data_IF_343741956074
#
_entry.id   IF_343741956074
#
_cell.length_a   1.000
_cell.length_b   1.000
_cell.length_c   1.000
_cell.angle_alpha   90.00
_cell.angle_beta   90.00
_cell.angle_gamma   90.00
#
_symmetry.space_group_name_H-M   'P 1'
#
loop_
_entity.id
_entity.type
_entity.pdbx_description
1 polymer ?
#
# COMPACT_ATOMS: atom_id res chain seq x y z
N UNK A 1 -31.50 -30.83 50.44
CA UNK A 1 -31.03 -31.47 49.50
C UNK A 1 -31.89 -31.56 48.21
N UNK A 2 -31.31 -31.01 46.93
CA UNK A 2 -30.43 -31.03 45.99
C UNK A 2 -30.12 -29.60 45.52
N UNK A 3 -28.88 -28.91 45.68
CA UNK A 3 -28.87 -27.56 44.55
C UNK A 3 -28.69 -27.44 43.03
N UNK A 4 -29.48 -27.34 42.12
CA UNK A 4 -29.08 -27.81 40.63
C UNK A 4 -27.96 -26.80 40.40
N UNK A 5 -26.78 -27.69 40.64
CA UNK A 5 -25.72 -26.91 39.88
C UNK A 5 -25.40 -27.28 38.51
N UNK A 6 -25.78 -25.94 37.95
CA UNK A 6 -26.00 -25.90 36.20
C UNK A 6 -25.12 -25.14 35.84
N UNK A 7 -23.45 -25.62 36.23
CA UNK A 7 -22.15 -25.31 36.04
C UNK A 7 -21.49 -25.52 34.81
N UNK A 8 -21.65 -24.53 33.79
CA UNK A 8 -20.40 -24.33 32.98
C UNK A 8 -19.97 -25.13 31.83
N UNK A 9 -20.69 -25.65 30.97
CA UNK A 9 -20.40 -26.85 29.90
C UNK A 9 -20.81 -25.57 28.52
N UNK A 10 -21.12 -24.27 28.24
CA UNK A 10 -21.40 -23.37 27.52
C UNK A 10 -20.13 -22.26 27.36
N UNK A 11 -19.08 -22.67 27.71
CA UNK A 11 -17.54 -21.81 27.65
C UNK A 11 -16.71 -22.33 26.56
N UNK A 12 -16.90 -23.21 26.30
CA UNK A 12 -16.00 -24.31 24.99
C UNK A 12 -16.54 -24.33 24.21
N UNK A 13 -17.12 -23.93 23.51
CA UNK A 13 -17.58 -24.44 21.98
C UNK A 13 -16.54 -23.92 21.19
N UNK A 14 -15.67 -24.65 20.26
CA UNK A 14 -14.58 -24.52 19.63
C UNK A 14 -14.75 -23.20 18.43
N UNK A 15 -14.78 -22.09 18.87
CA UNK A 15 -15.20 -20.54 18.04
C UNK A 15 -14.26 -20.58 16.91
N UNK A 16 -13.31 -21.37 16.08
CA UNK A 16 -12.58 -21.48 14.83
C UNK A 16 -13.19 -22.79 14.29
N UNK A 17 -13.84 -23.68 14.90
CA UNK A 17 -14.79 -25.31 14.55
C UNK A 17 -16.27 -24.75 13.86
N UNK A 18 -16.72 -23.71 14.46
CA UNK A 18 -18.35 -22.82 14.13
C UNK A 18 -17.94 -22.11 12.72
N UNK A 19 -19.07 -22.05 12.23
CA UNK A 19 -19.42 -21.23 11.07
C UNK A 19 -18.89 -19.62 10.83
N UNK A 20 -17.73 -19.08 11.93
CA UNK A 20 -16.92 -18.39 11.84
C UNK A 20 -15.99 -18.17 11.34
N UNK A 21 -14.84 -19.28 11.82
CA UNK A 21 -14.28 -19.95 10.93
C UNK A 21 -14.13 -20.13 9.79
N UNK A 22 -14.93 -20.70 8.94
CA UNK A 22 -15.02 -20.35 7.46
C UNK A 22 -15.75 -19.20 7.09
N UNK A 23 -16.43 -18.39 7.69
CA UNK A 23 -16.77 -17.18 7.44
C UNK A 23 -15.41 -15.98 7.19
N UNK A 24 -14.43 -16.46 8.21
CA UNK A 24 -12.52 -15.66 7.89
C UNK A 24 -12.04 -16.14 7.13
N UNK A 25 -12.14 -17.57 6.58
CA UNK A 25 -11.11 -18.07 5.64
C UNK A 25 -11.90 -17.24 4.23
N UNK A 26 -13.08 -17.48 3.92
CA UNK A 26 -13.74 -16.85 3.01
C UNK A 26 -13.77 -15.24 3.09
N UNK A 27 -13.51 -14.31 4.07
CA UNK A 27 -13.37 -13.03 3.62
C UNK A 27 -11.71 -12.86 3.48
N UNK A 28 -11.09 -13.64 3.89
CA UNK A 28 -9.73 -14.06 3.62
C UNK A 28 -8.89 -13.77 2.18
N UNK A 29 -9.86 -14.65 1.79
CA UNK A 29 -9.81 -15.18 -0.12
C UNK A 29 -11.06 -14.18 -0.76
N UNK A 30 -11.43 -13.15 -0.33
CA UNK A 30 -12.35 -11.97 -0.89
C UNK A 30 -11.24 -10.70 -0.73
N UNK A 31 -10.43 -10.51 0.20
CA UNK A 31 -9.05 -9.74 0.54
C UNK A 31 -7.88 -10.06 -0.60
N UNK A 32 -7.52 -11.04 -0.36
CA UNK A 32 -6.89 -11.52 -1.54
C UNK A 32 -7.03 -11.31 -2.77
N UNK A 33 -8.26 -11.64 -3.64
CA UNK A 33 -8.73 -11.05 -4.68
C UNK A 33 -8.70 -9.34 -4.91
N UNK A 34 -9.12 -8.94 -3.91
CA UNK A 34 -8.86 -7.51 -3.75
C UNK A 34 -7.83 -6.72 -4.03
N UNK A 35 -7.17 -7.33 -3.21
CA UNK A 35 -5.44 -7.09 -3.14
C UNK A 35 -4.83 -7.10 -4.88
N UNK A 36 -5.48 -8.36 -5.20
CA UNK A 36 -5.18 -9.07 -6.70
C UNK A 36 -5.32 -7.60 -7.76
N UNK A 37 -6.66 -7.29 -7.52
CA UNK A 37 -7.48 -5.94 -8.16
C UNK A 37 -6.74 -4.85 -8.00
N UNK A 38 -5.93 -4.60 -6.71
CA UNK A 38 -5.92 -3.08 -6.35
C UNK A 38 -4.05 -3.37 -7.38
N UNK A 39 -3.58 -3.81 -7.23
CA UNK A 39 -2.54 -4.63 -8.11
C UNK A 39 -2.57 -4.04 -9.16
N UNK A 40 -3.59 -4.50 -10.44
CA UNK A 40 -3.95 -4.50 -11.57
C UNK A 40 -3.84 -3.29 -12.02
N UNK A 41 -4.70 -2.61 -10.81
CA UNK A 41 -5.27 -0.71 -11.21
C UNK A 41 -3.83 0.05 -11.08
N UNK A 42 -2.68 -0.79 -10.24
CA UNK A 42 -1.71 -0.31 -9.73
C UNK A 42 -0.11 -0.30 -10.91
N UNK A 43 -1.28 -1.15 -11.87
CA UNK A 43 -0.06 -1.93 -12.86
C UNK A 43 -0.66 -0.88 -14.41
N UNK A 44 -1.89 -0.88 -14.36
CA UNK A 44 -2.79 -0.24 -15.16
C UNK A 44 -2.34 1.67 -15.24
N UNK A 45 -1.93 1.93 -14.07
CA UNK A 45 -2.00 3.49 -13.97
C UNK A 45 -0.47 3.61 -14.09
N UNK A 46 0.62 2.61 -13.62
CA UNK A 46 1.97 2.85 -14.45
C UNK A 46 2.62 2.72 -15.79
N UNK A 47 1.41 1.85 -16.44
CA UNK A 47 0.89 2.21 -18.32
C UNK A 47 0.71 3.41 -18.21
N UNK A 48 0.34 4.06 -17.99
CA UNK A 48 -0.17 6.01 -18.25
C UNK A 48 1.10 6.72 -18.41
N UNK A 49 1.26 7.13 -19.85
CA UNK A 49 2.53 7.82 -19.82
C UNK A 49 2.19 9.08 -18.71
N UNK A 50 3.80 9.60 -17.86
CA UNK A 50 3.82 10.52 -17.39
C UNK A 50 2.76 11.61 -17.43
N UNK A 51 1.62 12.06 -17.01
CA UNK A 51 1.60 12.85 -16.65
C UNK A 51 1.80 14.05 -16.78
N UNK A 52 2.02 15.36 -17.01
CA UNK A 52 2.82 16.48 -17.24
C UNK A 52 3.16 16.90 -16.17
N UNK A 53 2.02 16.67 -14.65
CA UNK A 53 1.63 16.87 -13.88
C UNK A 53 2.66 15.94 -12.64
N UNK A 54 3.62 16.17 -11.64
CA UNK A 54 4.15 15.25 -10.88
C UNK A 54 3.29 14.55 -9.76
N UNK A 55 2.22 15.21 -9.34
CA UNK A 55 0.95 14.41 -8.85
C UNK A 55 0.75 12.87 -9.39
N UNK A 56 0.59 12.84 -10.69
CA UNK A 56 0.06 11.33 -11.27
C UNK A 56 1.43 10.35 -10.60
N UNK A 57 2.72 10.84 -10.54
CA UNK A 57 3.26 10.10 -10.46
C UNK A 57 3.58 9.65 -8.67
N UNK A 58 3.07 11.15 -7.99
CA UNK A 58 3.01 10.63 -6.32
C UNK A 58 1.89 9.97 -6.05
N UNK A 59 0.89 9.88 -6.43
CA UNK A 59 -0.90 9.34 -6.58
C UNK A 59 0.14 7.65 -6.66
N UNK A 60 0.55 7.62 -7.56
CA UNK A 60 1.26 5.91 -8.25
C UNK A 60 2.09 5.42 -7.16
N UNK A 61 2.87 6.18 -6.40
CA UNK A 61 3.76 5.71 -4.95
C UNK A 61 3.08 5.63 -4.40
N UNK A 62 2.14 6.25 -3.98
CA UNK A 62 1.25 6.46 -2.90
C UNK A 62 -0.12 5.23 -2.72
N UNK A 63 0.18 4.52 -4.13
CA UNK A 63 -0.78 3.49 -4.22
C UNK A 63 -0.29 2.53 -3.97
N UNK A 64 0.98 2.26 -4.13
CA UNK A 64 2.10 0.68 -4.15
C UNK A 64 1.88 0.85 -2.63
N UNK A 65 2.48 2.02 -1.58
CA UNK A 65 3.14 2.07 -0.62
C UNK A 65 1.79 1.38 0.06
N UNK A 66 0.39 1.69 -0.08
CA UNK A 66 -0.98 1.33 0.48
C UNK A 66 -1.12 -0.01 0.06
N UNK A 67 -0.85 -0.45 -0.80
CA UNK A 67 -0.87 -1.84 -1.65
C UNK A 67 0.54 -2.59 -0.56
N UNK A 68 1.37 -2.32 -0.67
CA UNK A 68 2.16 -3.11 0.43
C UNK A 68 1.57 -3.38 1.52
N UNK A 69 1.45 -2.17 2.19
CA UNK A 69 1.01 -1.91 3.84
C UNK A 69 0.06 -2.75 3.85
N UNK A 70 -1.39 -3.44 3.09
CA UNK A 70 -2.17 -3.89 3.39
C UNK A 70 -1.89 -5.32 3.33
N UNK A 71 -0.86 -5.76 1.98
CA UNK A 71 -0.24 -7.03 1.65
C UNK A 71 0.32 -7.81 3.26
N UNK A 72 0.81 -6.60 3.74
CA UNK A 72 1.73 -7.19 5.19
C UNK A 72 1.40 -7.48 6.24
N UNK A 73 -0.17 -6.71 6.21
CA UNK A 73 -0.83 -6.45 7.38
C UNK A 73 -1.74 -7.66 7.16
N UNK A 74 -2.12 -7.72 5.80
CA UNK A 74 -3.27 -9.11 5.83
C UNK A 74 -2.28 -10.53 6.26
N UNK A 75 -1.01 -10.75 5.63
CA UNK A 75 -0.14 -12.20 5.39
C UNK A 75 0.08 -12.02 7.47
N UNK A 76 0.33 -11.06 7.93
CA UNK A 76 0.56 -11.01 9.16
C UNK A 76 -1.06 -11.36 10.21
N UNK A 77 -1.86 -10.90 9.77
CA UNK A 77 -3.68 -11.30 10.12
C UNK A 77 -3.39 -12.77 10.22
N UNK A 78 -3.27 -13.37 8.55
CA UNK A 78 -3.30 -14.27 8.34
C UNK A 78 -2.71 -15.60 9.09
N UNK A 79 -1.17 -15.26 9.46
CA UNK A 79 -0.05 -16.09 10.49
C UNK A 79 -0.98 -15.97 11.56
N UNK A 80 -1.30 -15.22 12.70
CA UNK A 80 -1.92 -14.98 13.44
C UNK A 80 -3.71 -16.11 13.85
N UNK A 81 -4.01 -15.66 12.74
CA UNK A 81 -5.77 -17.03 12.45
C UNK A 81 -4.67 -18.22 12.49
N UNK A 82 -3.72 -18.54 11.79
CA UNK A 82 -3.04 -19.91 11.27
C UNK A 82 -2.85 -20.34 12.94
N UNK A 83 -1.80 -19.75 13.77
CA UNK A 83 -1.51 -19.72 15.07
C UNK A 83 -2.26 -20.14 15.84
N UNK A 84 -3.58 -19.33 16.09
CA UNK A 84 -4.20 -19.59 16.83
C UNK A 84 -5.37 -20.96 16.39
N UNK A 85 -5.30 -21.25 15.43
CA UNK A 85 -6.19 -22.21 14.82
C UNK A 85 -5.40 -23.52 15.10
N UNK A 86 -3.91 -23.55 15.00
CA UNK A 86 -3.26 -24.41 15.68
C UNK A 86 -3.14 -24.85 16.81
N UNK A 87 -3.23 -23.85 17.36
CA UNK A 87 -3.37 -23.89 18.87
C UNK A 87 -4.67 -24.79 19.60
N UNK A 88 -5.64 -24.40 19.16
CA UNK A 88 -7.19 -24.86 19.33
C UNK A 88 -6.93 -26.39 18.57
N UNK A 89 -6.20 -26.78 17.30
CA UNK A 89 -6.10 -28.19 17.31
C UNK A 89 -5.48 -29.04 18.25
N UNK A 90 -4.07 -28.55 18.90
CA UNK A 90 -3.49 -29.19 19.78
C UNK A 90 -4.05 -29.18 21.29
N UNK A 91 -5.05 -28.31 21.49
CA UNK A 91 -6.13 -28.37 22.55
C UNK A 91 -7.11 -29.16 22.72
N UNK A 92 -7.71 -29.22 21.06
CA UNK A 92 -8.15 -30.33 20.94
C UNK A 92 -8.06 -32.13 21.17
N UNK A 93 -7.05 -32.21 20.50
CA UNK A 93 -6.07 -33.36 20.37
C UNK A 93 -6.23 -33.66 21.26
N UNK A 94 -5.53 -32.85 22.75
CA UNK A 94 -5.12 -33.03 23.67
C UNK A 94 -6.11 -33.66 24.83
N UNK A 95 -7.47 -32.49 24.84
CA UNK A 95 -8.64 -33.25 25.76
C UNK A 95 -9.26 -34.17 25.07
N UNK A 96 -9.15 -34.96 23.77
CA UNK A 96 -10.21 -36.28 22.76
C UNK A 96 -9.06 -37.14 23.42
N UNK A 97 -7.62 -37.15 23.81
CA UNK A 97 -6.41 -37.99 24.05
C UNK A 97 -6.93 -38.29 25.62
N UNK A 98 -7.17 -37.00 26.28
CA UNK A 98 -7.30 -37.70 27.81
C UNK A 98 -8.67 -38.16 27.97
N UNK A 99 -9.22 -38.36 26.89
CA UNK A 99 -11.08 -38.88 26.97
C UNK A 99 -11.06 -40.45 26.87
N UNK A 100 -9.92 -40.58 25.51
CA UNK A 100 -9.56 -41.79 25.00
C UNK A 100 -8.73 -42.94 25.87
N UNK A 101 -8.04 -42.57 27.01
CA UNK A 101 -7.14 -43.90 27.40
C UNK A 101 -6.81 -43.61 28.80
N UNK A 102 -7.38 -43.84 30.03
CA UNK A 102 -6.41 -44.33 30.99
C UNK A 102 -5.77 -45.52 30.74
N UNK A 103 -4.34 -44.66 31.28
CA UNK A 103 -3.12 -45.75 31.95
C UNK A 103 -1.97 -46.74 30.92
N UNK A 104 -0.78 -46.63 31.29
CA UNK A 104 -0.03 -47.38 30.85
C UNK A 104 0.92 -47.86 29.49
N UNK A 105 2.14 -47.36 29.24
CA UNK A 105 3.15 -48.00 28.15
C UNK A 105 3.88 -47.09 27.40
N UNK A 106 3.07 -45.43 27.36
CA UNK A 106 3.42 -45.01 25.74
C UNK A 106 3.71 -44.03 25.58
N UNK A 107 4.86 -43.45 26.94
CA UNK A 107 5.31 -42.21 27.09
C UNK A 107 6.24 -41.91 26.16
N UNK A 108 7.20 -42.83 25.87
CA UNK A 108 8.33 -42.63 24.85
C UNK A 108 8.20 -42.56 23.46
N UNK A 109 7.34 -43.28 22.89
CA UNK A 109 7.14 -43.21 21.29
C UNK A 109 6.09 -41.42 21.40
N UNK A 110 4.88 -41.31 22.48
CA UNK A 110 4.52 -40.02 22.68
C UNK A 110 5.41 -38.65 22.24
N UNK A 111 7.17 -38.88 23.49
CA UNK A 111 7.47 -37.74 23.19
C UNK A 111 8.62 -37.56 21.77
N UNK A 112 9.09 -38.57 21.22
CA UNK A 112 9.53 -39.06 19.52
C UNK A 112 8.39 -38.28 18.71
N UNK A 113 7.18 -38.49 18.85
CA UNK A 113 6.25 -38.26 18.06
C UNK A 113 5.93 -36.52 17.89
N UNK A 114 5.99 -36.19 19.28
CA UNK A 114 5.77 -34.50 19.70
C UNK A 114 7.36 -33.95 19.00
N UNK A 115 8.33 -34.72 19.18
CA UNK A 115 10.07 -34.19 18.82
C UNK A 115 9.75 -33.57 16.74
N UNK A 116 9.12 -35.21 16.36
CA UNK A 116 8.83 -35.14 15.16
C UNK A 116 8.30 -33.98 14.22
N UNK A 117 7.11 -34.08 15.23
CA UNK A 117 6.02 -32.97 14.91
C UNK A 117 6.49 -31.38 14.64
N UNK A 118 7.13 -31.03 15.70
CA UNK A 118 8.29 -29.81 15.82
C UNK A 118 8.95 -29.68 15.11
N UNK A 119 9.77 -30.64 14.26
CA UNK A 119 10.81 -30.62 13.50
C UNK A 119 10.05 -30.21 12.67
N UNK A 120 9.03 -30.48 12.09
CA UNK A 120 8.03 -30.53 10.71
C UNK A 120 8.12 -29.40 10.84
N UNK A 121 7.46 -28.50 11.65
CA UNK A 121 6.95 -27.15 12.24
C UNK A 121 8.21 -26.19 12.07
N UNK A 122 9.61 -26.64 12.35
CA UNK A 122 10.79 -25.53 12.15
C UNK A 122 10.87 -25.64 11.15
N UNK A 123 11.09 -26.66 10.27
CA UNK A 123 11.10 -26.76 8.74
C UNK A 123 10.10 -25.92 8.14
N UNK A 124 8.89 -26.34 8.18
CA UNK A 124 7.74 -25.45 7.80
C UNK A 124 7.88 -23.92 7.99
N UNK A 125 8.34 -23.48 9.20
CA UNK A 125 8.81 -21.99 9.65
C UNK A 125 9.73 -21.69 8.76
N UNK A 126 10.83 -22.48 9.01
CA UNK A 126 12.33 -21.88 8.38
C UNK A 126 11.68 -21.61 6.36
N UNK A 127 11.15 -22.50 5.76
CA UNK A 127 10.79 -22.23 4.45
C UNK A 127 10.07 -20.80 4.59
N UNK A 128 8.70 -20.18 5.42
CA UNK A 128 7.75 -19.25 5.49
C UNK A 128 8.92 -17.79 5.67
N UNK A 129 9.97 -17.92 6.34
CA UNK A 129 11.05 -17.16 6.72
C UNK A 129 11.36 -16.68 5.23
N UNK A 130 12.08 -17.87 4.85
CA UNK A 130 12.68 -17.71 3.51
C UNK A 130 11.82 -16.90 2.74
N UNK A 131 10.92 -17.20 1.88
CA UNK A 131 9.48 -16.51 1.42
C UNK A 131 9.72 -15.37 1.80
N UNK A 132 9.54 -15.08 2.99
CA UNK A 132 9.35 -13.52 3.75
C UNK A 132 10.72 -12.84 3.58
N UNK A 133 11.80 -13.01 3.63
CA UNK A 133 12.98 -13.17 2.79
C UNK A 133 13.18 -12.26 1.41
N UNK A 134 12.79 -13.47 1.05
CA UNK A 134 12.65 -13.27 -0.78
C UNK A 134 11.74 -11.83 -0.99
N UNK A 135 10.48 -12.11 -0.41
CA UNK A 135 9.69 -10.61 -0.71
C UNK A 135 10.54 -9.14 -0.05
N UNK A 136 11.35 -9.30 0.91
CA UNK A 136 11.26 -8.49 1.19
C UNK A 136 12.81 -7.78 0.51
N UNK A 137 13.37 -8.79 0.12
CA UNK A 137 14.35 -8.75 -1.08
C UNK A 137 14.26 -7.74 -2.05
N UNK A 138 13.15 -9.05 -2.90
CA UNK A 138 12.46 -7.91 -4.58
C UNK A 138 12.08 -6.76 -3.84
N UNK A 139 11.34 -6.55 -2.70
CA UNK A 139 10.63 -4.75 -2.96
C UNK A 139 12.28 -4.05 -2.54
N UNK A 140 13.00 -3.96 -2.09
CA UNK A 140 14.10 -3.35 -1.61
C UNK A 140 14.87 -3.10 -3.15
N UNK A 141 14.94 -4.16 -4.07
CA UNK A 141 15.26 -3.59 -5.37
C UNK A 141 13.79 -2.83 -5.63
N UNK A 142 12.96 -2.63 -5.97
CA UNK A 142 12.08 -2.40 -6.56
C UNK A 142 11.99 -0.56 -5.93
N UNK A 143 11.73 -0.50 -4.41
CA UNK A 143 12.15 1.04 -3.85
C UNK A 143 13.89 1.45 -4.24
N UNK A 144 14.50 0.80 -4.23
CA UNK A 144 16.52 1.14 -5.22
C UNK A 144 16.08 1.91 -6.16
N UNK A 145 15.53 0.96 -7.14
CA UNK A 145 14.72 1.43 -8.54
C UNK A 145 14.18 2.76 -8.87
N UNK A 146 13.33 2.81 -8.07
CA UNK A 146 12.29 3.90 -7.75
C UNK A 146 13.06 5.21 -7.04
N UNK A 147 14.03 5.35 -6.18
CA UNK A 147 14.77 5.91 -5.94
C UNK A 147 15.79 6.74 -7.01
N UNK A 148 16.52 5.50 -8.32
CA UNK A 148 17.21 6.07 -8.84
C UNK A 148 16.04 6.88 -10.41
N UNK A 149 14.42 6.49 -10.25
CA UNK A 149 13.71 7.26 -11.10
C UNK A 149 13.23 8.82 -10.45
N UNK A 150 13.10 8.72 -9.22
CA UNK A 150 13.21 9.76 -7.93
C UNK A 150 14.54 11.11 -8.81
N UNK A 151 15.57 10.38 -8.78
CA UNK A 151 16.82 11.06 -8.96
C UNK A 151 16.92 11.51 -10.31
N UNK A 152 16.72 10.47 -11.46
CA UNK A 152 16.40 11.06 -12.52
C UNK A 152 15.62 12.27 -12.60
N UNK A 153 14.10 12.26 -12.02
CA UNK A 153 13.32 13.05 -12.17
C UNK A 153 13.60 14.58 -11.54
N UNK A 154 14.54 14.16 -10.13
CA UNK A 154 15.00 15.52 -9.67
C UNK A 154 16.09 16.95 -10.55
N UNK A 155 16.69 15.80 -11.11
CA UNK A 155 17.94 16.30 -12.34
C UNK A 155 16.96 16.59 -13.64
N UNK A 156 16.30 16.18 -13.58
CA UNK A 156 14.96 17.14 -14.66
C UNK A 156 14.24 17.86 -14.68
N UNK A 157 14.01 18.06 -12.92
CA UNK A 157 13.02 19.25 -12.69
C UNK A 157 14.25 20.22 -12.18
N UNK A 158 15.04 20.20 -11.92
CA UNK A 158 16.54 21.13 -12.08
C UNK A 158 16.52 21.60 -13.35
N UNK A 159 16.74 20.52 -14.20
CA UNK A 159 17.35 21.45 -15.62
C UNK A 159 16.08 22.11 -16.18
N UNK A 160 14.40 21.69 -15.61
CA UNK A 160 13.45 22.60 -16.07
C UNK A 160 13.60 24.03 -15.19
N UNK A 161 13.41 23.86 -13.87
CA UNK A 161 13.49 25.11 -13.42
C UNK A 161 14.88 26.03 -13.85
N UNK A 162 15.79 25.64 -14.19
CA UNK A 162 17.27 26.36 -14.79
C UNK A 162 16.48 27.16 -16.18
N UNK A 163 15.55 26.35 -17.31
CA UNK A 163 15.12 27.00 -18.17
C UNK A 163 13.88 27.65 -18.00
N UNK A 164 13.02 27.95 -16.88
CA UNK A 164 11.63 28.77 -16.21
C UNK A 164 12.38 29.83 -16.46
N UNK A 165 13.32 30.44 -15.88
CA UNK A 165 13.32 32.29 -16.06
C UNK A 165 13.92 32.50 -17.36
N UNK A 166 14.15 31.98 -18.51
CA UNK A 166 14.50 31.72 -20.09
C UNK A 166 13.53 32.00 -20.60
N UNK A 167 12.15 31.08 -20.10
CA UNK A 167 10.69 31.34 -21.03
C UNK A 167 10.15 32.42 -20.19
N UNK A 168 10.81 32.67 -19.31
CA UNK A 168 9.94 34.10 -18.39
C UNK A 168 10.31 35.23 -18.93
N UNK A 169 11.51 35.33 -19.36
CA UNK A 169 12.52 36.60 -20.60
C UNK A 169 11.89 36.49 -21.76
N UNK A 170 11.53 35.42 -22.37
CA UNK A 170 10.79 35.29 -23.85
C UNK A 170 9.54 35.91 -24.08
N UNK A 171 8.79 35.80 -22.36
CA UNK A 171 7.14 35.91 -22.64
C UNK A 171 7.00 37.62 -21.87
N UNK A 172 8.64 38.21 -21.71
CA UNK A 172 8.87 39.99 -21.60
C UNK A 172 8.86 40.12 -22.62
N UNK A 173 9.67 39.77 -23.36
CA UNK A 173 10.70 40.33 -24.86
C UNK A 173 9.12 40.00 -25.86
N UNK A 174 8.16 38.97 -25.79
CA UNK A 174 6.88 39.51 -26.46
C UNK A 174 5.88 40.14 -26.26
N UNK A 175 5.74 40.45 -24.98
CA UNK A 175 5.02 41.34 -24.32
C UNK A 175 5.49 42.68 -24.51
N UNK A 176 6.07 42.82 -24.56
CA UNK A 176 7.10 44.50 -25.15
C UNK A 176 6.85 45.34 -25.82
N UNK A 177 7.04 44.22 -27.15
CA UNK A 177 7.23 45.22 -28.62
C UNK A 177 5.76 45.15 -28.94
N UNK A 178 4.07 44.81 -28.31
CA UNK A 178 3.02 45.09 -28.67
C UNK A 178 2.51 46.11 -27.96
N UNK A 179 3.11 46.15 -26.47
CA UNK A 179 2.96 47.38 -25.55
C UNK A 179 3.24 48.85 -26.11
N UNK A 180 4.57 48.72 -27.00
CA UNK A 180 5.68 49.79 -27.53
C UNK A 180 4.04 50.51 -28.72
N UNK A 181 4.02 50.03 -29.53
CA UNK A 181 3.59 50.35 -30.97
C UNK A 181 2.17 51.24 -30.11
N UNK A 182 1.47 50.90 -29.01
CA UNK A 182 -0.05 50.74 -28.70
C UNK A 182 0.40 52.03 -27.84
N UNK A 183 1.55 52.65 -26.96
CA UNK A 183 1.88 53.92 -26.54
C UNK A 183 2.36 55.03 -27.53
N UNK A 184 2.65 54.73 -28.42
CA UNK A 184 3.02 55.43 -29.63
C UNK A 184 1.42 56.44 -30.10
N UNK A 185 1.21 54.90 -30.37
CA UNK A 185 0.07 55.40 -30.98
C UNK A 185 -1.15 56.48 -30.11
N UNK A 186 -1.17 56.25 -28.68
CA UNK A 186 -1.88 56.77 -27.54
C UNK A 186 -1.64 58.65 -27.44
N UNK A 187 0.35 58.07 -27.32
CA UNK A 187 0.60 59.75 -27.55
C UNK A 187 0.37 60.65 -28.66
N UNK A 188 0.40 60.01 -29.76
CA UNK A 188 -0.16 61.19 -31.11
C UNK A 188 -1.29 61.20 -30.92
N UNK A 189 -2.85 60.25 -30.94
CA UNK A 189 -3.96 60.38 -30.57
C UNK A 189 -4.25 61.71 -29.50
N UNK A 190 -3.54 61.51 -28.67
CA UNK A 190 -3.66 62.66 -26.80
C UNK A 190 -3.38 64.08 -27.54
N UNK A 191 -2.00 63.94 -28.34
CA UNK A 191 -1.14 65.43 -29.28
C UNK A 191 -2.65 65.70 -29.62
N UNK A 192 -2.53 65.27 -30.69
CA UNK A 192 -3.88 65.77 -31.72
C UNK A 192 -5.16 66.05 -30.89
N UNK A 193 -5.49 65.57 -30.12
CA UNK A 193 -6.68 66.12 -29.45
C UNK A 193 -6.80 67.00 -28.56
N UNK A 194 -5.17 67.56 -28.13
CA UNK A 194 -4.94 68.82 -27.60
C UNK A 194 -4.99 70.19 -28.52
N UNK A 195 -4.54 69.80 -29.60
CA UNK A 195 -3.95 70.56 -30.79
C UNK A 195 -5.85 71.31 -31.01
N UNK A 196 -6.38 70.23 -31.57
CA UNK A 196 -7.30 70.96 -31.82
C UNK A 196 -8.54 71.27 -30.95
N UNK A 197 -8.67 70.85 -29.77
CA UNK A 197 -9.21 71.56 -28.79
C UNK A 197 -8.67 72.89 -28.54
N UNK A 198 -7.54 72.81 -28.50
CA UNK A 198 -6.58 74.71 -28.24
C UNK A 198 -7.39 75.71 -29.71
N UNK A 199 -7.11 74.86 -30.78
CA UNK A 199 -7.56 75.76 -32.07
C UNK A 199 -9.08 75.99 -32.34
N UNK A 200 -9.92 74.89 -31.36
CA UNK A 200 -11.24 75.33 -31.33
C UNK A 200 -11.57 76.30 -30.31
N UNK A 201 -10.71 76.32 -29.47
CA UNK A 201 -11.23 77.38 -27.88
C UNK A 201 -10.50 78.99 -28.40
N UNK A 202 -9.29 78.87 -29.46
CA UNK A 202 -8.50 80.47 -29.95
C UNK A 202 -9.50 80.69 -30.92
#
# INVERSE_FOLDING_TARGET
NEIHNKGDDSLTEPLLASERGRNVEAAGLEIEALLEQLKAVNEQMSDMPPSTTGFAQHTLQRHREILADYTSEFNKTLENYRARKNKEDLMKSVRTEKNYKPATSSGLNRRMDLYLKENEHIKSSSRLIDDQISIAVETREELMSQRLTMKKLQTRLHDVSNRLPIVNSLLYRINFRRRRDSFIVGIVVFICTILLLTALFH
#
